data_IF_539538741458
#
_entry.id   IF_539538741458
#
_cell.length_a   1.000
_cell.length_b   1.000
_cell.length_c   1.000
_cell.angle_alpha   90.00
_cell.angle_beta   90.00
_cell.angle_gamma   90.00
#
_symmetry.space_group_name_H-M   'P 1'
#
loop_
_entity.id
_entity.type
_entity.pdbx_description
1 polymer ?
#
# COMPACT_ATOMS: atom_id res chain seq x y z
N UNK A 1 -14.63 -11.60 -14.71
CA UNK A 1 -13.34 -11.55 -15.15
C UNK A 1 -12.84 -10.97 -13.49
N UNK A 2 -11.52 -11.56 -13.25
CA UNK A 2 -10.90 -11.28 -12.28
C UNK A 2 -10.49 -9.91 -12.79
N UNK A 3 -10.60 -8.89 -11.91
CA UNK A 3 -9.97 -7.91 -11.50
C UNK A 3 -9.05 -7.38 -10.44
N UNK A 4 -7.88 -6.68 -10.63
CA UNK A 4 -6.68 -6.69 -10.17
C UNK A 4 -6.63 -5.01 -9.78
N UNK A 5 -6.87 -4.82 -8.01
CA UNK A 5 -6.91 -3.93 -7.15
C UNK A 5 -5.17 -3.61 -6.68
N UNK A 6 -5.52 -1.94 -6.17
CA UNK A 6 -4.06 -1.53 -5.48
C UNK A 6 -4.72 -1.00 -4.61
N UNK A 7 -3.97 -1.05 -3.13
CA UNK A 7 -4.07 0.00 -2.08
C UNK A 7 -2.92 0.46 -1.46
N UNK A 8 -2.33 1.29 -0.28
CA UNK A 8 -1.58 1.14 0.80
C UNK A 8 -2.17 2.11 1.88
N UNK A 9 -1.29 1.78 2.66
CA UNK A 9 -0.78 3.39 4.02
C UNK A 9 -2.07 3.22 4.49
N UNK A 10 -3.18 2.05 4.92
CA UNK A 10 -4.48 1.94 5.50
C UNK A 10 -4.63 2.47 6.74
N UNK A 11 -3.25 2.17 7.69
CA UNK A 11 -3.20 2.92 8.77
C UNK A 11 -4.23 2.69 9.48
N UNK A 12 -5.08 1.80 9.56
CA UNK A 12 -6.14 1.14 10.40
C UNK A 12 -5.98 1.88 11.93
N UNK A 13 -6.53 2.69 12.63
CA UNK A 13 -7.17 2.60 14.66
C UNK A 13 -5.17 3.61 14.14
N UNK A 14 -4.75 4.51 13.27
CA UNK A 14 -4.22 5.16 13.55
C UNK A 14 -4.32 6.88 14.15
N UNK A 15 -4.37 6.87 15.40
CA UNK A 15 -4.66 8.53 15.48
C UNK A 15 -4.80 9.64 14.63
N UNK A 16 -3.61 9.59 14.67
CA UNK A 16 -2.22 11.08 14.33
C UNK A 16 -2.73 10.72 12.10
N UNK A 17 -2.96 9.97 11.62
CA UNK A 17 -3.08 9.19 10.53
C UNK A 17 -4.92 10.02 10.02
N UNK A 18 -5.22 9.66 10.89
CA UNK A 18 -6.89 9.41 10.79
C UNK A 18 -6.97 11.19 10.86
N UNK A 19 -6.75 11.92 12.03
CA UNK A 19 -6.39 13.45 12.05
C UNK A 19 -5.97 14.10 10.60
N UNK A 20 -5.00 13.68 10.00
CA UNK A 20 -4.44 14.46 8.63
C UNK A 20 -5.46 14.19 7.85
N UNK A 21 -6.08 12.89 7.90
CA UNK A 21 -6.91 12.57 6.63
C UNK A 21 -8.66 13.56 7.13
N UNK A 22 -8.63 14.00 8.16
CA UNK A 22 -9.65 14.94 8.69
C UNK A 22 -10.46 13.87 9.58
N UNK A 23 -10.60 13.04 9.78
CA UNK A 23 -10.86 12.61 10.89
C UNK A 23 -10.74 12.40 11.97
N UNK A 24 -12.29 13.37 12.99
CA UNK A 24 -11.72 12.91 14.52
C UNK A 24 -11.57 11.69 15.42
N UNK A 25 -12.52 10.84 14.73
CA UNK A 25 -12.22 9.53 15.29
C UNK A 25 -11.32 8.24 14.04
N UNK A 26 -10.33 7.88 15.03
CA UNK A 26 -9.76 6.86 13.84
C UNK A 26 -11.05 5.53 13.72
N UNK A 27 -12.19 5.07 14.51
CA UNK A 27 -13.10 4.41 14.12
C UNK A 27 -14.05 4.72 12.99
N UNK A 28 -14.01 5.90 13.13
CA UNK A 28 -15.06 6.94 11.84
C UNK A 28 -13.88 6.50 10.50
N UNK A 29 -12.55 6.87 10.84
CA UNK A 29 -11.51 6.95 9.34
C UNK A 29 -11.40 5.46 9.02
N UNK A 30 -11.31 4.05 9.88
CA UNK A 30 -10.76 2.91 9.15
C UNK A 30 -12.90 2.14 8.94
N UNK A 31 -13.71 2.47 8.93
CA UNK A 31 -14.95 2.91 8.26
C UNK A 31 -14.51 3.01 7.15
N UNK A 32 -14.61 4.35 6.77
CA UNK A 32 -14.50 4.92 5.58
C UNK A 32 -13.18 4.27 4.47
N UNK A 33 -12.23 3.48 5.26
CA UNK A 33 -11.15 3.20 4.50
C UNK A 33 -12.36 1.72 4.25
N UNK A 34 -12.60 1.51 4.95
CA UNK A 34 -12.90 -0.88 4.74
C UNK A 34 -14.25 -0.39 3.87
N UNK A 35 -14.98 0.34 3.92
CA UNK A 35 -16.09 0.24 2.99
C UNK A 35 -15.77 0.99 2.17
N UNK A 36 -14.91 1.22 1.84
CA UNK A 36 -14.28 1.98 0.18
C UNK A 36 -13.76 0.53 -0.56
N UNK A 37 -12.98 -0.12 0.26
CA UNK A 37 -12.42 -1.62 -0.15
C UNK A 37 -13.56 -2.67 -0.64
N UNK A 38 -14.53 -2.47 0.45
CA UNK A 38 -15.56 -3.80 0.67
C UNK A 38 -16.47 -3.15 -0.52
N UNK A 39 -16.81 -2.38 -0.67
CA UNK A 39 -17.95 -1.84 -2.27
C UNK A 39 -17.10 -1.96 -3.47
N UNK A 40 -16.12 -1.66 -3.63
CA UNK A 40 -15.47 -1.44 -5.08
C UNK A 40 -14.61 -2.90 -5.30
N UNK A 41 -14.15 -3.64 -4.70
CA UNK A 41 -13.39 -5.16 -4.26
C UNK A 41 -14.12 -6.34 -4.38
N UNK A 42 -14.55 -6.94 -5.30
CA UNK A 42 -15.46 -8.28 -5.05
C UNK A 42 -14.74 -9.46 -4.96
N UNK A 43 -15.73 -10.47 -4.10
CA UNK A 43 -14.91 -11.83 -3.98
C UNK A 43 -14.50 -12.73 -5.81
N UNK A 44 -13.03 -12.93 -5.34
CA UNK A 44 -12.70 -13.41 -6.88
C UNK A 44 -11.68 -12.14 -7.77
N UNK A 45 -11.90 -10.97 -7.24
CA UNK A 45 -10.72 -9.97 -7.12
C UNK A 45 -9.35 -10.14 -6.81
N UNK A 46 -8.57 -9.62 -7.27
CA UNK A 46 -7.34 -9.84 -6.86
C UNK A 46 -7.11 -8.27 -5.98
N UNK A 47 -6.37 -7.82 -4.64
CA UNK A 47 -6.11 -7.08 -4.17
C UNK A 47 -4.41 -6.91 -3.68
N UNK A 48 -3.70 -5.68 -4.06
CA UNK A 48 -2.22 -5.60 -3.55
C UNK A 48 -2.45 -4.66 -2.79
N UNK A 49 -1.81 -5.30 -1.60
CA UNK A 49 -1.76 -3.79 -0.45
C UNK A 49 -0.23 -3.82 -0.44
N UNK A 50 0.28 -2.65 -0.57
CA UNK A 50 1.61 -2.15 -0.44
C UNK A 50 1.84 -1.56 1.06
N UNK A 51 1.62 -2.61 2.00
CA UNK A 51 2.18 -1.77 3.37
C UNK A 51 1.97 -1.30 4.31
N UNK A 52 2.00 -0.60 5.23
CA UNK A 52 1.56 0.15 6.19
C UNK A 52 -0.24 -0.16 6.56
N UNK A 53 -0.41 -1.45 6.77
CA UNK A 53 -1.90 -1.35 7.46
C UNK A 53 -2.65 -0.96 8.66
N UNK A 54 -1.55 -0.83 9.78
CA UNK A 54 -2.16 0.04 10.91
C UNK A 54 -1.01 0.71 11.32
N UNK A 55 -0.90 1.25 12.74
CA UNK A 55 0.18 2.27 13.21
C UNK A 55 1.52 1.33 13.84
N UNK A 56 0.98 -0.01 13.88
CA UNK A 56 2.64 -0.82 14.00
C UNK A 56 2.95 -1.60 15.43
N UNK A 57 2.08 -0.73 16.31
CA UNK A 57 2.04 -1.16 17.63
C UNK A 57 1.05 -2.40 17.45
N UNK A 58 1.19 -3.77 18.42
CA UNK A 58 0.63 -5.41 18.47
C UNK A 58 -0.65 -5.13 18.06
N UNK A 59 -1.42 -4.26 19.15
CA UNK A 59 -2.32 -4.32 19.26
C UNK A 59 -3.34 -3.96 18.02
N UNK A 60 -2.89 -2.86 17.33
CA UNK A 60 -3.35 -2.30 16.37
C UNK A 60 -3.33 -3.47 15.12
N UNK A 61 -1.81 -3.89 15.18
CA UNK A 61 -1.97 -4.39 14.17
C UNK A 61 -2.61 -5.58 14.13
N UNK A 62 -2.91 -6.31 14.95
CA UNK A 62 -4.01 -7.76 15.57
C UNK A 62 -5.23 -7.25 14.98
N UNK A 63 -6.04 -5.88 15.04
CA UNK A 63 -6.91 -5.37 14.80
C UNK A 63 -7.08 -5.27 13.49
N UNK A 64 -6.42 -4.63 12.51
CA UNK A 64 -5.89 -4.36 11.45
C UNK A 64 -6.21 -5.45 10.87
N UNK A 65 -5.56 -6.59 10.89
CA UNK A 65 -5.54 -7.77 10.27
C UNK A 65 -6.68 -8.95 10.16
N UNK A 66 -7.56 -8.67 11.55
CA UNK A 66 -8.94 -9.07 11.88
C UNK A 66 -9.97 -8.47 11.30
N UNK A 67 -10.18 -7.16 10.84
CA UNK A 67 -11.02 -6.30 10.16
C UNK A 67 -10.35 -6.99 8.74
N UNK A 68 -9.32 -6.86 8.47
CA UNK A 68 -9.11 -7.36 6.90
C UNK A 68 -9.28 -8.54 6.58
N UNK A 69 -9.31 -9.48 6.91
CA UNK A 69 -9.47 -10.71 7.06
C UNK A 69 -10.99 -10.65 6.88
N UNK A 70 -11.99 -10.37 7.83
CA UNK A 70 -13.63 -9.63 8.14
C UNK A 70 -14.16 -9.46 6.96
N UNK A 71 -13.26 -8.33 6.25
CA UNK A 71 -14.17 -7.59 5.27
C UNK A 71 -14.04 -7.66 4.23
N UNK A 72 -12.89 -8.34 3.56
CA UNK A 72 -12.41 -8.79 2.67
C UNK A 72 -12.52 -10.13 2.37
N UNK A 73 -13.07 -11.03 3.07
CA UNK A 73 -13.51 -12.51 2.30
C UNK A 73 -14.04 -12.38 0.95
N UNK A 74 -12.84 -13.66 0.80
CA UNK A 74 -13.25 -13.92 -1.03
C UNK A 74 -11.79 -13.47 -1.79
N UNK A 75 -11.89 -12.23 -1.27
CA UNK A 75 -10.62 -11.70 -2.07
C UNK A 75 -9.56 -12.55 -1.82
N UNK A 76 -8.31 -12.38 -3.25
CA UNK A 76 -7.41 -13.23 -3.21
C UNK A 76 -6.76 -11.91 -2.71
N UNK A 77 -5.67 -11.90 -1.66
CA UNK A 77 -5.20 -10.40 -1.24
C UNK A 77 -3.21 -10.62 -0.79
N UNK A 78 -2.66 -9.82 -1.73
CA UNK A 78 -1.49 -9.99 -1.48
C UNK A 78 -0.75 -8.91 -0.63
N UNK A 79 -0.11 -8.80 0.10
CA UNK A 79 1.09 -8.21 1.04
C UNK A 79 2.24 -7.79 0.59
N UNK A 80 2.82 -6.37 -0.09
CA UNK A 80 4.20 -6.25 0.18
C UNK A 80 4.25 -5.31 1.37
N UNK A 81 4.71 -5.71 2.83
CA UNK A 81 4.53 -4.63 3.41
C UNK A 81 5.55 -3.60 3.96
N UNK A 82 5.06 -2.52 4.40
CA UNK A 82 5.61 -1.22 4.44
C UNK A 82 6.35 -1.30 6.44
N UNK A 83 6.82 0.06 6.67
CA UNK A 83 7.69 0.21 7.71
C UNK A 83 6.64 -0.18 8.72
N UNK A 84 5.50 0.18 8.75
CA UNK A 84 4.49 -0.11 10.02
C UNK A 84 4.03 -1.33 10.28
N UNK A 85 4.48 -2.57 9.58
CA UNK A 85 3.94 -3.75 9.06
C UNK A 85 5.11 -4.82 10.11
N UNK A 86 5.17 -5.21 11.24
CA UNK A 86 5.89 -6.31 11.79
C UNK A 86 6.61 -7.28 10.98
N UNK A 87 6.03 -7.77 10.21
CA UNK A 87 6.43 -8.29 8.77
C UNK A 87 7.00 -8.31 7.88
N UNK A 88 7.66 -6.93 8.31
CA UNK A 88 8.59 -6.23 6.87
C UNK A 88 10.31 -6.53 7.48
N UNK A 89 10.50 -7.32 6.23
CA UNK A 89 12.05 -7.80 6.38
C UNK A 89 13.16 -6.89 7.15
N UNK A 90 12.70 -5.71 7.13
CA UNK A 90 13.57 -4.66 7.89
C UNK A 90 13.91 -4.95 9.29
N UNK A 91 12.65 -5.29 9.99
CA UNK A 91 12.87 -5.86 11.35
C UNK A 91 13.69 -7.13 11.72
N UNK A 92 14.45 -6.83 12.56
CA UNK A 92 14.92 -8.18 13.16
C UNK A 92 14.35 -9.48 13.37
N UNK A 93 13.03 -9.62 13.56
CA UNK A 93 12.11 -10.22 14.16
C UNK A 93 10.79 -10.52 12.76
N UNK A 94 11.31 -9.89 11.71
CA UNK A 94 10.01 -10.32 10.78
C UNK A 94 9.73 -11.75 10.61
N UNK A 95 10.37 -12.56 10.84
CA UNK A 95 10.23 -13.80 10.11
C UNK A 95 9.20 -14.27 11.68
N UNK A 96 9.24 -14.21 12.78
CA UNK A 96 8.18 -14.54 13.78
C UNK A 96 6.63 -14.03 13.45
N UNK A 97 6.62 -13.06 12.86
CA UNK A 97 5.38 -12.45 12.84
C UNK A 97 4.74 -12.65 11.29
N UNK A 98 5.60 -13.14 9.88
CA UNK A 98 4.94 -13.17 8.88
C UNK A 98 4.25 -14.00 8.79
N UNK A 99 4.11 -15.57 9.31
CA UNK A 99 2.78 -16.35 9.38
C UNK A 99 1.42 -15.88 10.00
N UNK A 100 1.37 -15.05 10.78
CA UNK A 100 0.12 -14.52 11.71
C UNK A 100 -0.39 -14.10 10.36
N UNK A 101 0.70 -12.95 9.26
CA UNK A 101 -0.03 -12.04 8.18
C UNK A 101 -0.34 -12.70 7.37
N UNK A 102 0.09 -14.16 6.91
CA UNK A 102 -0.37 -14.86 6.07
C UNK A 102 -1.62 -16.10 6.42
N UNK A 103 -1.92 -16.04 7.82
CA UNK A 103 -3.54 -16.02 8.28
C UNK A 103 -4.23 -15.72 7.07
N UNK A 104 -4.12 -13.90 6.84
CA UNK A 104 -4.94 -13.37 6.16
C UNK A 104 -4.79 -12.93 4.85
N UNK A 105 -3.55 -13.02 4.03
CA UNK A 105 -2.77 -12.62 3.16
C UNK A 105 -2.51 -14.38 2.35
N UNK A 106 -2.64 -14.47 0.78
CA UNK A 106 -1.76 -15.48 0.15
C UNK A 106 -0.75 -15.20 -0.17
N UNK A 107 -0.44 -13.99 -0.15
CA UNK A 107 1.85 -14.17 0.09
C UNK A 107 1.37 -12.87 0.59
N UNK A 108 3.03 -12.83 0.91
CA UNK A 108 3.77 -12.04 1.66
C UNK A 108 5.82 -11.91 0.92
N UNK A 109 5.39 -10.27 0.55
CA UNK A 109 6.97 -10.42 -0.17
C UNK A 109 7.81 -9.12 -0.35
N UNK A 110 9.10 -8.62 0.20
CA UNK A 110 9.74 -7.80 0.15
C UNK A 110 9.36 -6.18 -0.85
N UNK A 111 8.88 -7.35 -1.99
CA UNK A 111 8.56 -6.60 -3.68
C UNK A 111 7.98 -7.32 -4.92
N UNK A 112 7.14 -6.92 -5.31
CA UNK A 112 6.71 -8.05 -6.63
C UNK A 112 7.25 -7.59 -7.84
N UNK A 113 7.65 -7.86 -8.59
CA UNK A 113 7.78 -8.14 -10.30
C UNK A 113 6.92 -7.94 -11.16
N UNK A 114 6.20 -7.27 -12.13
CA UNK A 114 5.27 -7.34 -12.39
C UNK A 114 5.22 -7.19 -14.52
N UNK A 115 4.47 -7.93 -15.23
CA UNK A 115 5.01 -7.26 -16.76
C UNK A 115 3.78 -6.75 -17.27
N UNK A 116 3.79 -5.12 -17.54
CA UNK A 116 2.83 -4.42 -18.56
C UNK A 116 3.82 -3.59 -19.42
N UNK A 117 2.71 -4.20 -20.43
CA UNK A 117 2.83 -3.80 -22.01
C UNK A 117 4.29 -4.11 -22.30
N UNK A 118 4.52 -5.47 -21.68
CA UNK A 118 6.63 -5.67 -22.08
C UNK A 118 7.39 -5.41 -21.26
N UNK A 119 6.91 -4.33 -20.62
CA UNK A 119 7.94 -3.55 -19.14
C UNK A 119 7.72 -4.52 -18.40
N UNK A 120 8.83 -4.63 -17.13
CA UNK A 120 9.14 -4.60 -15.93
C UNK A 120 8.89 -3.76 -15.18
N UNK A 121 7.87 -3.56 -14.43
CA UNK A 121 7.07 -2.80 -13.45
C UNK A 121 7.09 -3.90 -11.94
N UNK A 122 7.88 -2.88 -10.75
CA UNK A 122 7.88 -2.82 -9.51
C UNK A 122 7.09 -2.34 -8.65
N UNK A 123 6.75 -3.44 -8.07
CA UNK A 123 5.82 -2.68 -6.52
C UNK A 123 6.72 -3.11 -5.27
N UNK A 124 6.49 -2.39 -4.19
CA UNK A 124 7.15 -1.60 -3.52
C UNK A 124 6.44 -0.44 -2.07
N UNK A 125 6.55 -1.23 -1.12
CA UNK A 125 6.09 0.06 -0.35
C UNK A 125 6.86 1.25 -0.26
N UNK A 126 7.71 1.04 -0.23
CA UNK A 126 8.96 2.72 -0.53
C UNK A 126 8.63 2.98 -1.78
N UNK A 127 8.90 4.32 -2.18
CA UNK A 127 9.36 4.67 -3.23
C UNK A 127 10.84 4.43 -3.25
N UNK A 128 11.54 5.47 -4.24
CA UNK A 128 12.83 5.46 -4.77
C UNK A 128 14.08 5.58 -3.90
N UNK A 129 15.17 5.63 -3.51
CA UNK A 129 16.43 6.23 -2.68
C UNK A 129 16.05 8.06 -2.87
N UNK A 130 16.41 8.32 -2.01
CA UNK A 130 16.23 10.03 -1.70
C UNK A 130 14.73 10.67 -2.13
N UNK A 131 14.05 10.12 -1.89
CA UNK A 131 12.12 10.86 -1.66
C UNK A 131 11.82 10.18 -0.33
N UNK A 132 10.80 11.15 0.85
CA UNK A 132 10.09 10.58 1.65
C UNK A 132 9.45 11.97 2.08
N UNK A 133 8.34 12.14 2.85
CA UNK A 133 7.71 12.97 3.28
C UNK A 133 8.15 14.01 3.28
N UNK A 134 7.37 15.24 2.38
CA UNK A 134 7.83 16.79 2.16
C UNK A 134 8.97 17.26 3.92
N UNK A 135 9.95 17.70 3.52
CA UNK A 135 10.77 18.16 4.54
C UNK A 135 11.44 16.83 5.72
N UNK A 136 11.29 15.82 5.34
CA UNK A 136 12.14 14.44 6.04
C UNK A 136 13.57 14.70 5.11
N UNK A 137 14.21 13.79 5.58
CA UNK A 137 15.37 13.16 4.71
C UNK A 137 15.22 11.61 4.32
N UNK A 138 15.24 11.10 3.47
CA UNK A 138 15.15 9.92 2.91
C UNK A 138 15.30 8.83 3.70
N UNK A 139 14.28 7.60 4.38
CA UNK A 139 14.96 6.96 5.54
C UNK A 139 15.08 5.65 5.03
N UNK A 140 15.92 4.87 4.93
CA UNK A 140 15.79 3.41 4.77
C UNK A 140 16.18 2.96 3.18
N UNK A 141 17.49 4.72 2.70
CA UNK A 141 17.80 4.40 1.18
C UNK A 141 18.39 3.03 0.79
N UNK A 142 18.99 1.77 1.62
CA UNK A 142 19.76 0.72 1.26
C UNK A 142 18.77 -0.12 1.38
N UNK A 143 17.74 -0.17 1.58
CA UNK A 143 16.84 -0.96 1.31
C UNK A 143 15.63 -0.84 0.06
N UNK A 144 15.56 0.26 -0.43
CA UNK A 144 14.67 0.51 -1.50
C UNK A 144 15.32 0.44 -2.94
N UNK A 145 14.21 -0.40 -3.64
CA UNK A 145 14.09 -0.59 -5.38
C UNK A 145 15.26 0.49 -5.95
N UNK A 146 16.15 0.51 -6.60
CA UNK A 146 16.36 1.37 -7.55
C UNK A 146 16.14 0.76 -9.30
N UNK A 147 14.71 1.09 -9.41
CA UNK A 147 13.92 0.67 -10.66
C UNK A 147 12.95 2.04 -11.68
N UNK A 148 13.38 1.65 -12.77
CA UNK A 148 12.79 2.68 -13.27
C UNK A 148 11.37 3.00 -13.52
N UNK A 149 10.74 1.52 -13.04
CA UNK A 149 9.06 1.57 -13.23
C UNK A 149 8.81 1.12 -11.68
N UNK A 150 7.94 1.97 -10.56
CA UNK A 150 7.80 1.71 -9.65
C UNK A 150 6.66 2.37 -9.52
N UNK A 151 5.79 0.79 -8.59
CA UNK A 151 4.41 1.69 -8.03
C UNK A 151 4.37 1.20 -6.49
N UNK A 152 4.66 2.56 -5.65
CA UNK A 152 4.69 2.21 -4.15
C UNK A 152 3.53 2.93 -3.13
N UNK A 153 3.60 3.21 -2.49
CA UNK A 153 3.00 3.88 -0.79
C UNK A 153 3.80 4.92 -0.54
N UNK A 154 3.78 5.39 1.27
CA UNK A 154 4.80 5.51 1.71
C UNK A 154 4.65 7.50 1.68
N UNK A 155 4.66 7.94 0.33
CA UNK A 155 4.47 8.92 0.56
C UNK A 155 3.31 10.01 1.22
N UNK A 156 2.27 9.52 1.31
CA UNK A 156 1.23 10.23 1.97
C UNK A 156 0.73 11.07 0.76
N UNK A 157 0.99 10.88 -0.56
CA UNK A 157 0.89 11.93 -1.39
C UNK A 157 -0.51 12.46 -2.09
N UNK A 158 -0.93 13.66 -2.22
CA UNK A 158 -2.45 14.02 -2.93
C UNK A 158 -2.65 13.87 -3.78
N UNK A 159 -1.35 13.33 -4.70
CA UNK A 159 -1.50 13.01 -6.44
C UNK A 159 -0.97 11.82 -6.70
N UNK A 160 -1.16 10.92 -7.09
CA UNK A 160 -0.59 9.33 -7.90
C UNK A 160 0.68 9.91 -8.56
N UNK A 161 1.19 10.44 -9.18
CA UNK A 161 2.44 10.94 -9.96
C UNK A 161 3.77 11.52 -9.00
N UNK A 162 4.24 10.48 -8.48
CA UNK A 162 4.91 11.36 -7.78
C UNK A 162 6.98 11.12 -8.17
N UNK A 163 7.10 11.06 -9.39
CA UNK A 163 8.15 11.33 -10.24
C UNK A 163 7.88 10.66 -11.01
N UNK A 164 9.49 10.73 -12.10
CA UNK A 164 9.42 9.61 -14.33
C UNK A 164 9.20 8.40 -13.64
N UNK A 165 7.95 7.58 -13.91
CA UNK A 165 8.22 6.42 -13.22
C UNK A 165 7.75 6.19 -12.01
N UNK A 166 7.01 6.78 -11.59
CA UNK A 166 6.65 6.50 -10.32
C UNK A 166 4.90 6.84 -9.96
N UNK A 167 4.46 5.81 -9.44
CA UNK A 167 3.07 6.10 -8.54
C UNK A 167 2.67 5.61 -7.25
N UNK A 168 2.37 6.83 -6.56
CA UNK A 168 2.16 6.24 -5.59
C UNK A 168 0.39 5.87 -5.57
N UNK A 169 0.17 4.76 -4.70
CA UNK A 169 -1.27 4.13 -4.58
C UNK A 169 -1.99 3.95 -2.69
N UNK A 170 -1.07 4.95 -2.20
CA UNK A 170 -1.53 5.56 -1.03
C UNK A 170 -2.94 5.68 -0.95
N UNK A 171 -3.96 5.96 -0.23
CA UNK A 171 -5.43 5.87 0.04
C UNK A 171 -5.53 7.30 -0.57
N UNK A 172 -4.88 8.57 0.41
CA UNK A 172 -4.79 10.10 -0.39
C UNK A 172 -5.00 10.02 -2.19
N UNK A 173 -3.80 9.61 -2.60
CA UNK A 173 -4.08 9.78 -3.84
C UNK A 173 -4.84 9.33 -4.81
N UNK A 174 -5.61 8.91 -3.87
CA UNK A 174 -7.08 7.94 -4.59
C UNK A 174 -8.53 8.37 -4.11
N UNK A 175 -8.38 9.31 -3.14
CA UNK A 175 -9.91 9.74 -2.40
C UNK A 175 -10.24 8.80 -1.59
N UNK A 176 -9.39 8.19 -0.85
CA UNK A 176 -9.28 7.25 0.39
C UNK A 176 -10.10 5.75 -0.70
N UNK A 177 -9.46 5.60 -1.63
CA UNK A 177 -10.35 4.31 -2.51
C UNK A 177 -9.38 3.34 -3.37
N UNK A 178 -9.08 2.42 -3.52
CA UNK A 178 -8.23 1.30 -4.00
C UNK A 178 -8.33 1.32 -5.32
N UNK A 179 -7.22 1.94 -5.77
CA UNK A 179 -6.43 2.19 -7.31
C UNK A 179 -7.31 0.96 -8.44
N UNK A 180 -7.86 1.13 -9.34
CA UNK A 180 -7.89 -0.57 -10.27
C UNK A 180 -6.56 -0.24 -11.16
N UNK A 181 -6.05 -1.26 -11.43
CA UNK A 181 -4.92 -1.38 -12.50
C UNK A 181 -4.80 -0.79 -13.45
N UNK A 182 -6.24 -0.57 -14.45
CA UNK A 182 -5.90 0.25 -15.43
C UNK A 182 -5.55 2.02 -15.55
N UNK A 183 -6.20 2.28 -14.16
CA UNK A 183 -5.88 3.71 -13.74
C UNK A 183 -4.31 3.94 -13.18
N UNK A 184 -3.84 2.96 -12.41
CA UNK A 184 -2.27 2.69 -12.06
C UNK A 184 -1.35 2.83 -13.40
N UNK A 185 -1.55 1.57 -14.46
CA UNK A 185 -1.08 1.59 -15.64
C UNK A 185 -1.14 2.93 -16.43
N UNK A 186 -2.19 3.95 -15.93
CA UNK A 186 -2.32 4.73 -17.04
C UNK A 186 -1.40 6.03 -16.77
N UNK A 187 -2.02 6.18 -15.06
CA UNK A 187 -0.79 7.04 -14.35
C UNK A 187 0.61 6.93 -14.27
N UNK A 188 1.19 5.61 -14.39
CA UNK A 188 2.47 5.42 -14.45
C UNK A 188 3.03 5.89 -15.91
N UNK A 189 2.54 5.39 -17.29
CA UNK A 189 2.69 6.04 -18.00
C UNK A 189 2.88 7.36 -18.37
N UNK A 190 1.64 8.25 -17.84
CA UNK A 190 1.33 9.58 -18.11
C UNK A 190 3.18 10.31 -17.35
N UNK A 191 3.43 9.57 -16.12
CA UNK A 191 4.39 9.83 -15.39
C UNK A 191 5.74 9.83 -16.08
N UNK A 192 5.64 9.29 -17.26
CA UNK A 192 6.76 8.85 -18.26
C UNK A 192 6.95 10.33 -19.19
N UNK A 193 5.69 10.61 -19.59
CA UNK A 193 5.41 12.25 -20.74
C UNK A 193 5.32 13.01 -20.62
N UNK A 194 5.23 13.19 -18.98
CA UNK A 194 5.46 14.87 -18.60
C UNK A 194 7.05 15.02 -18.55
N UNK A 195 7.32 15.72 -18.76
CA UNK A 195 8.64 16.80 -19.03
C UNK A 195 8.83 17.04 -17.94
N UNK A 196 9.25 16.46 -17.09
CA UNK A 196 9.62 17.89 -15.34
C UNK A 196 10.54 18.53 -16.07
#
# INVERSE_FOLDING_TARGET
MTNVWFSSDLHLGHNFVASLRGFEDPDEHDEVILNNLDSLVAAGDVLWLLGDLSSGAQRAEERALGLIAERLGGVEKHLIPGNHDSCHPMYRHAYKRQHRFLEVFESIQAFQRMKWEGEDVYLSHFPRPGQDHPGMESRFDDLRLRVPLLVHGHLHSQFPMTGLGQVDIGVEAWGLKPAPLELVQLKLWESLSEKI
#
